data_IF_524633753991
#
_entry.id   IF_524633753991
#
_cell.length_a   1.000
_cell.length_b   1.000
_cell.length_c   1.000
_cell.angle_alpha   90.00
_cell.angle_beta   90.00
_cell.angle_gamma   90.00
#
_symmetry.space_group_name_H-M   'P 1'
#
loop_
_entity.id
_entity.type
_entity.pdbx_description
1 polymer ?
#
# COMPACT_ATOMS: atom_id res chain seq x y z
N UNK A 1 -15.11 -9.79 18.71
CA UNK A 1 -14.67 -8.27 18.02
C UNK A 1 -14.51 -7.60 17.09
N UNK A 2 -15.53 -6.55 16.25
CA UNK A 2 -14.67 -5.71 15.10
C UNK A 2 -13.89 -4.73 15.57
N UNK A 3 -12.50 -4.67 14.93
CA UNK A 3 -11.71 -3.37 15.22
C UNK A 3 -12.24 -2.16 14.29
N UNK A 4 -12.20 -0.86 14.88
CA UNK A 4 -12.59 0.55 14.51
C UNK A 4 -11.76 0.21 12.80
N UNK A 5 -10.66 -0.21 12.32
CA UNK A 5 -9.85 0.01 11.44
C UNK A 5 -8.59 -1.35 11.75
N UNK A 6 -8.19 -1.43 10.24
CA UNK A 6 -7.42 -3.00 10.33
C UNK A 6 -5.86 -1.69 9.52
N UNK A 7 -4.82 -2.44 10.17
CA UNK A 7 -3.76 -1.36 9.31
C UNK A 7 -2.80 -2.42 9.27
N UNK A 8 -2.60 -2.68 7.90
CA UNK A 8 -1.86 -3.78 7.46
C UNK A 8 0.04 -2.85 6.83
N UNK A 9 1.14 -3.41 7.67
CA UNK A 9 2.21 -2.67 7.34
C UNK A 9 2.90 -3.73 6.53
N UNK A 10 3.50 -3.15 5.12
CA UNK A 10 3.87 -4.04 4.13
C UNK A 10 5.69 -4.09 4.11
N UNK A 11 6.46 -4.61 3.91
CA UNK A 11 7.85 -4.68 3.72
C UNK A 11 8.05 -5.11 2.48
N UNK A 12 8.08 -4.68 1.20
CA UNK A 12 8.60 -5.09 0.04
C UNK A 12 10.21 -5.15 -0.14
N UNK A 13 10.82 -5.77 -0.51
CA UNK A 13 12.21 -6.12 -0.59
C UNK A 13 12.14 -6.68 -2.07
N UNK A 14 13.93 -6.56 -3.06
CA UNK A 14 13.79 -6.93 -3.59
C UNK A 14 13.00 -6.17 -4.80
N UNK A 15 12.94 -4.84 -5.04
CA UNK A 15 11.85 -4.39 -6.29
C UNK A 15 12.78 -3.72 -6.59
N UNK A 16 12.67 -3.63 -8.32
CA UNK A 16 13.63 -3.13 -9.42
C UNK A 16 13.99 -1.56 -8.88
N UNK A 17 14.76 -1.17 -8.98
CA UNK A 17 15.44 -0.17 -8.47
C UNK A 17 14.77 1.12 -8.82
N UNK A 18 14.67 1.12 -10.82
CA UNK A 18 14.31 1.89 -11.66
C UNK A 18 12.45 2.34 -11.08
N UNK A 19 11.97 1.41 -11.47
CA UNK A 19 10.46 1.44 -11.06
C UNK A 19 10.51 2.52 -9.71
N UNK A 20 11.17 1.92 -8.72
CA UNK A 20 10.99 2.49 -7.06
C UNK A 20 11.10 3.87 -7.37
N UNK A 21 12.28 4.44 -8.31
CA UNK A 21 12.77 6.13 -8.28
C UNK A 21 11.51 6.50 -9.21
N UNK A 22 10.77 6.12 -10.12
CA UNK A 22 9.81 6.79 -11.03
C UNK A 22 8.59 6.69 -10.36
N UNK A 23 8.11 7.77 -10.60
CA UNK A 23 6.47 7.97 -9.90
C UNK A 23 5.66 8.08 -10.84
N UNK A 24 5.99 8.20 -12.44
CA UNK A 24 4.97 7.85 -13.52
C UNK A 24 4.99 6.77 -13.48
N UNK A 25 5.67 5.65 -13.70
CA UNK A 25 5.93 4.19 -14.02
C UNK A 25 5.20 3.70 -12.80
N UNK A 26 5.82 3.72 -11.50
CA UNK A 26 4.92 3.37 -10.23
C UNK A 26 3.10 3.47 -10.26
N UNK A 27 2.98 4.43 -9.89
CA UNK A 27 1.36 5.46 -9.94
C UNK A 27 0.71 4.52 -10.70
N UNK A 28 0.68 3.88 -12.01
CA UNK A 28 -0.36 3.32 -12.79
C UNK A 28 -0.28 2.04 -12.09
N UNK A 29 0.48 1.44 -11.95
CA UNK A 29 0.64 -0.24 -11.47
C UNK A 29 0.35 0.06 -10.03
N UNK A 30 0.33 0.81 -9.11
CA UNK A 30 -0.02 0.14 -7.84
C UNK A 30 -1.86 0.84 -7.82
N UNK A 31 -2.30 2.03 -8.74
CA UNK A 31 -3.53 1.89 -8.83
C UNK A 31 -4.32 0.77 -9.48
N UNK A 32 -3.61 0.36 -10.10
CA UNK A 32 -4.44 -1.02 -11.17
C UNK A 32 -4.63 -2.35 -10.35
N UNK A 33 -3.54 -2.08 -9.53
CA UNK A 33 -3.17 -3.24 -8.48
C UNK A 33 -4.42 -3.05 -7.54
N UNK A 34 -4.80 -1.97 -6.56
CA UNK A 34 -5.42 -1.49 -6.12
C UNK A 34 -6.79 -1.65 -6.56
N UNK A 35 -7.25 -1.67 -7.60
CA UNK A 35 -8.42 -1.45 -8.00
C UNK A 35 -8.34 -3.05 -8.46
N UNK A 36 -8.03 -3.77 -8.80
CA UNK A 36 -8.26 -5.30 -9.36
C UNK A 36 -8.21 -6.02 -8.14
N UNK A 37 -8.26 -5.48 -7.25
CA UNK A 37 -8.02 -6.27 -5.79
C UNK A 37 -9.04 -5.77 -5.20
N UNK A 38 -10.18 -4.87 -5.79
CA UNK A 38 -11.23 -4.58 -4.99
C UNK A 38 -11.28 -3.44 -4.11
N UNK A 39 -10.42 -2.11 -4.13
CA UNK A 39 -10.12 -0.69 -3.77
C UNK A 39 -11.18 0.31 -4.92
N UNK A 40 -11.70 0.83 -4.30
CA UNK A 40 -12.20 2.42 -4.99
C UNK A 40 -11.44 3.21 -4.81
N UNK A 41 -10.65 3.74 -5.95
CA UNK A 41 -10.21 4.78 -5.90
C UNK A 41 -10.75 6.22 -5.58
N UNK A 42 -10.72 7.09 -4.94
CA UNK A 42 -11.28 8.68 -4.57
C UNK A 42 -10.11 9.47 -5.30
N UNK A 43 -8.92 9.61 -5.44
CA UNK A 43 -7.67 10.37 -5.57
C UNK A 43 -6.47 9.86 -5.42
N UNK A 44 -5.59 10.62 -5.40
CA UNK A 44 -4.26 10.04 -5.50
C UNK A 44 -3.00 11.38 -5.01
N UNK A 45 -2.22 10.90 -4.84
CA UNK A 45 -1.35 12.10 -4.82
C UNK A 45 0.54 11.27 -4.71
N UNK A 46 1.39 11.23 -5.64
CA UNK A 46 2.37 11.05 -5.54
C UNK A 46 3.51 12.15 -5.74
N UNK A 47 5.06 11.58 -5.36
CA UNK A 47 5.85 12.72 -5.47
C UNK A 47 7.28 12.04 -5.43
N UNK A 48 8.38 12.75 -6.56
CA UNK A 48 9.52 11.88 -6.62
C UNK A 48 10.13 12.72 -6.04
N UNK A 49 10.93 12.48 -4.93
CA UNK A 49 11.66 13.15 -4.56
C UNK A 49 13.73 13.11 -5.23
N UNK A 50 14.09 14.20 -5.17
CA UNK A 50 15.22 14.32 -5.53
C UNK A 50 16.26 13.99 -4.29
N UNK A 51 17.70 13.08 -4.44
CA UNK A 51 17.88 12.35 -5.31
C UNK A 51 17.36 11.56 -6.17
N UNK A 52 16.17 10.61 -5.21
CA UNK A 52 15.59 9.42 -5.78
C UNK A 52 14.30 9.36 -4.37
N UNK A 53 13.61 8.29 -4.89
CA UNK A 53 12.59 7.94 -4.43
C UNK A 53 11.30 8.43 -4.35
N UNK A 54 10.12 7.43 -4.00
CA UNK A 54 9.06 8.68 -4.18
C UNK A 54 7.92 8.24 -2.91
N UNK A 55 6.94 8.96 -2.56
CA UNK A 55 6.03 8.80 -1.61
C UNK A 55 4.81 8.89 -2.48
N UNK A 56 3.96 8.10 -2.14
CA UNK A 56 2.55 8.14 -2.31
C UNK A 56 1.41 7.97 -1.27
N UNK A 57 0.22 8.49 -2.05
CA UNK A 57 -0.90 8.43 -1.16
C UNK A 57 -2.07 8.11 -1.96
N UNK A 58 -2.64 6.71 -2.00
CA UNK A 58 -3.99 6.92 -2.99
C UNK A 58 -4.76 6.49 -1.59
N UNK A 59 -5.67 7.51 -1.91
CA UNK A 59 -7.27 7.73 -0.94
C UNK A 59 -8.05 6.71 -1.88
N UNK A 60 -8.99 5.84 -0.85
CA UNK A 60 -9.82 4.77 -1.45
C UNK A 60 -10.91 5.26 -0.77
N UNK A 61 -12.23 4.59 -1.19
CA UNK A 61 -13.75 5.24 -0.78
C UNK A 61 -13.43 4.36 0.76
N UNK A 62 -12.38 3.08 1.14
CA UNK A 62 -12.58 2.14 2.35
C UNK A 62 -11.43 2.83 3.07
N UNK A 63 -10.65 3.69 2.93
CA UNK A 63 -9.70 4.62 3.26
C UNK A 63 -8.57 5.16 2.57
N UNK A 64 -7.02 4.59 2.86
CA UNK A 64 -6.32 4.81 1.91
C UNK A 64 -4.85 3.44 1.84
N UNK A 65 -4.05 4.12 1.22
CA UNK A 65 -3.08 3.10 0.64
C UNK A 65 -1.71 3.67 0.50
N UNK A 66 -0.68 3.89 1.05
CA UNK A 66 0.28 4.74 1.55
C UNK A 66 1.29 4.09 0.83
N UNK A 67 2.85 4.05 0.12
CA UNK A 67 3.91 3.46 0.22
C UNK A 67 4.93 4.64 -0.04
N UNK A 68 6.34 4.22 0.52
CA UNK A 68 7.65 5.23 0.13
C UNK A 68 8.06 3.94 -0.13
N UNK A 69 9.02 5.11 -1.33
CA UNK A 69 10.37 3.93 -1.58
C UNK A 69 11.84 4.05 -1.29
N UNK A 70 12.92 3.23 -1.11
CA UNK A 70 14.25 3.65 -1.15
C UNK A 70 14.66 2.62 -2.48
N UNK A 71 14.65 3.22 -3.11
CA UNK A 71 15.36 2.60 -4.69
C UNK A 71 16.53 2.13 -4.49
N UNK A 72 17.53 2.72 -3.55
CA UNK A 72 18.92 2.30 -3.13
C UNK A 72 18.65 1.39 -2.38
N UNK A 73 17.89 1.08 -1.57
CA UNK A 73 17.99 -0.48 -0.78
C UNK A 73 16.78 -1.82 -1.93
N UNK A 74 16.53 -1.21 -2.76
CA UNK A 74 15.28 -2.15 -3.79
C UNK A 74 14.26 -2.23 -2.92
N UNK A 75 13.51 -1.06 -2.05
CA UNK A 75 12.94 -1.21 -1.20
C UNK A 75 11.33 0.12 -0.79
N UNK A 76 9.89 -0.90 -0.43
CA UNK A 76 9.14 -0.35 -0.28
C UNK A 76 8.41 -0.50 1.05
N UNK A 77 8.12 0.41 1.36
CA UNK A 77 7.05 0.32 2.73
C UNK A 77 5.63 0.97 2.21
N UNK A 78 4.82 0.11 2.46
CA UNK A 78 3.58 -0.32 1.91
C UNK A 78 2.62 -0.15 3.53
N UNK A 79 1.69 0.92 3.13
CA UNK A 79 0.46 0.92 4.21
C UNK A 79 -0.35 0.63 3.82
N UNK A 80 -1.57 -0.14 4.40
CA UNK A 80 -3.33 -0.30 3.96
C UNK A 80 -3.76 -0.10 5.09
N UNK A 81 -4.49 0.94 5.51
CA UNK A 81 -5.43 1.64 6.08
C UNK A 81 -6.54 0.89 5.95
N UNK A 82 -7.84 1.15 6.65
CA UNK A 82 -9.04 0.94 6.55
C UNK A 82 -10.17 0.21 7.50
N UNK A 83 -11.07 0.90 7.60
CA UNK A 83 -12.60 0.59 8.64
C UNK A 83 -13.46 -0.03 7.94
N UNK A 84 -13.16 -0.45 6.60
CA UNK A 84 -14.24 -1.51 6.28
C UNK A 84 -13.61 -3.25 6.13
N UNK A 85 -14.74 -3.53 6.71
CA UNK A 85 -14.22 -4.64 7.02
C UNK A 85 -14.90 -5.87 5.29
N UNK A 86 -15.01 -5.35 5.13
CA UNK A 86 -15.05 -5.83 3.45
C UNK A 86 -13.99 -6.19 2.51
N UNK A 87 -13.20 -5.08 2.86
CA UNK A 87 -11.79 -5.04 2.11
C UNK A 87 -10.87 -5.91 2.33
N UNK A 88 -10.52 -6.45 1.57
CA UNK A 88 -9.87 -8.02 1.39
C UNK A 88 -7.85 -7.34 1.30
N UNK A 89 -7.94 -7.23 2.58
CA UNK A 89 -6.35 -6.15 2.53
C UNK A 89 -5.23 -7.11 2.30
N UNK A 90 -5.36 -8.77 2.40
CA UNK A 90 -4.51 -9.20 2.18
C UNK A 90 -4.31 -9.52 0.27
N UNK A 91 -5.40 -9.37 -0.20
CA UNK A 91 -5.67 -9.26 -1.95
C UNK A 91 -5.17 -7.90 -2.54
N UNK A 92 -5.27 -7.33 -1.27
CA UNK A 92 -4.36 -5.57 -2.01
C UNK A 92 -2.66 -5.93 -1.92
N UNK A 93 -3.07 -6.39 -0.56
CA UNK A 93 -0.63 -6.37 -0.18
C UNK A 93 -0.46 -7.68 -1.33
N UNK A 94 -0.68 -8.72 -1.78
CA UNK A 94 -0.26 -9.41 -2.97
C UNK A 94 -0.10 -8.92 -3.79
N UNK A 95 -1.36 -8.24 -4.26
CA UNK A 95 -1.11 -7.56 -6.23
C UNK A 95 -0.23 -6.28 -5.74
N UNK A 96 -0.03 -5.64 -4.39
CA UNK A 96 1.23 -4.48 -4.87
C UNK A 96 2.17 -5.52 -4.98
N UNK A 97 2.53 -6.35 -4.16
CA UNK A 97 3.48 -7.17 -4.44
C UNK A 97 4.27 -7.57 -5.13
N UNK A 98 3.37 -8.08 -6.04
CA UNK A 98 3.65 -8.40 -7.91
C UNK A 98 3.85 -7.59 -8.34
N UNK A 99 2.94 -6.51 -8.42
CA UNK A 99 2.89 -5.08 -9.32
C UNK A 99 4.19 -4.48 -9.32
N UNK A 100 4.77 -4.35 -8.03
CA UNK A 100 6.05 -3.70 -7.93
C UNK A 100 7.42 -4.73 -8.12
N UNK A 101 7.11 -6.24 -8.33
CA UNK A 101 8.42 -6.99 -8.68
C UNK A 101 8.88 -7.52 -7.22
N UNK A 102 7.94 -7.62 -6.01
CA UNK A 102 8.85 -7.65 -4.82
C UNK A 102 9.28 -9.18 -4.66
N UNK A 103 10.29 -9.94 -4.49
CA UNK A 103 11.17 -11.21 -4.28
C UNK A 103 11.03 -11.96 -3.30
N UNK A 104 10.65 -10.50 -2.35
CA UNK A 104 10.35 -10.69 -0.76
C UNK A 104 9.33 -10.09 -0.26
N UNK A 105 7.89 -10.30 0.62
CA UNK A 105 7.29 -9.45 1.32
C UNK A 105 7.19 -10.00 2.99
N UNK A 106 7.45 -9.19 3.87
CA UNK A 106 6.69 -9.38 4.92
C UNK A 106 5.54 -8.62 5.29
N UNK A 107 4.57 -9.14 6.27
CA UNK A 107 3.40 -8.18 6.68
C UNK A 107 3.01 -8.20 8.45
N UNK A 108 2.17 -7.25 8.31
CA UNK A 108 1.92 -7.32 9.71
C UNK A 108 0.82 -6.56 9.77
N UNK A 109 -0.37 -6.95 10.61
CA UNK A 109 -1.97 -6.56 10.80
C UNK A 109 -1.57 -6.32 12.33
N UNK A 110 -2.35 -4.89 12.16
CA UNK A 110 -2.55 -4.34 13.40
C UNK A 110 -4.17 -3.90 13.47
N UNK A 111 -4.59 -4.18 14.78
CA UNK A 111 -5.94 -3.64 14.69
C UNK A 111 -5.89 -2.55 15.43
N UNK A 112 -6.74 -1.18 14.85
CA UNK A 112 -6.72 -0.31 15.29
C UNK A 112 -7.83 0.46 16.10
N UNK A 113 -8.03 1.08 17.17
CA UNK A 113 -9.03 1.56 17.91
C UNK A 113 -9.09 0.79 18.92
N UNK A 114 -10.15 1.30 19.79
CA UNK A 114 -10.22 1.09 21.20
C UNK A 114 -10.51 -0.39 21.66
N UNK A 115 -10.30 -1.16 22.50
CA UNK A 115 -11.04 -2.50 22.84
C UNK A 115 -12.35 -2.44 23.01
N UNK A 116 -13.47 -3.41 22.92
CA UNK A 116 -14.60 -3.76 23.05
C UNK A 116 -15.69 -3.72 21.60
N UNK A 117 -16.88 -4.30 22.69
CA UNK A 117 -18.14 -4.13 21.39
C UNK A 117 -18.46 -3.46 20.19
N UNK A 118 -18.76 -3.43 19.24
CA UNK A 118 -19.24 -2.44 18.20
C UNK A 118 -20.53 -2.45 18.26
N UNK A 119 -20.69 -1.53 17.92
CA UNK A 119 -22.68 -0.90 18.08
C UNK A 119 -22.93 -1.39 16.50
#
# INVERSE_FOLDING_TARGET
MIPLARHTLLELHGCPAALLANSDALRPLLLAAVRAAGGTVVTEVFHNFSPHGVSGVIVIAESHVAIHTWPEHAYAAVDIFSCSPSLDQAAISTAIASALGAQRMESRVIDRGPAGPRP
#
